data_IF_476014709028
#
_entry.id   IF_476014709028
#
_cell.length_a   1.000
_cell.length_b   1.000
_cell.length_c   1.000
_cell.angle_alpha   90.00
_cell.angle_beta   90.00
_cell.angle_gamma   90.00
#
_symmetry.space_group_name_H-M   'P 1'
#
loop_
_entity.id
_entity.type
_entity.pdbx_description
1 polymer ?
#
# COMPACT_ATOMS: atom_id res chain seq x y z
N UNK A 1 -31.35 -51.57 -72.63
CA UNK A 1 -30.71 -50.25 -72.58
C UNK A 1 -30.56 -50.31 -70.92
N UNK A 2 -29.18 -50.13 -70.42
CA UNK A 2 -28.81 -50.04 -69.27
C UNK A 2 -28.53 -49.17 -68.83
N UNK A 3 -28.78 -48.11 -67.80
CA UNK A 3 -28.66 -46.51 -67.64
C UNK A 3 -27.81 -46.75 -66.41
N UNK A 4 -26.42 -46.69 -66.40
CA UNK A 4 -25.56 -46.30 -65.20
C UNK A 4 -26.09 -44.90 -64.21
N UNK A 5 -26.21 -44.86 -63.25
CA UNK A 5 -26.21 -43.94 -61.96
C UNK A 5 -24.92 -43.54 -61.60
N UNK A 6 -23.89 -43.14 -61.83
CA UNK A 6 -23.03 -42.55 -60.93
C UNK A 6 -22.93 -41.72 -59.43
N UNK A 7 -22.93 -42.32 -58.83
CA UNK A 7 -23.24 -41.53 -57.40
C UNK A 7 -21.70 -40.85 -56.88
N UNK A 8 -21.83 -39.73 -57.04
CA UNK A 8 -20.62 -38.75 -56.62
C UNK A 8 -20.39 -38.80 -55.14
N UNK A 9 -20.19 -39.29 -54.50
CA UNK A 9 -19.46 -39.53 -52.72
C UNK A 9 -18.71 -38.06 -52.61
N UNK A 10 -19.13 -37.06 -52.55
CA UNK A 10 -18.62 -35.98 -51.74
C UNK A 10 -18.11 -36.16 -50.20
N UNK A 11 -16.61 -36.23 -50.29
CA UNK A 11 -15.93 -36.00 -48.69
C UNK A 11 -15.50 -35.28 -48.34
N UNK A 12 -16.92 -34.28 -47.57
CA UNK A 12 -16.64 -33.25 -46.37
C UNK A 12 -15.29 -33.57 -45.79
N UNK A 13 -14.17 -33.23 -45.57
CA UNK A 13 -13.11 -33.49 -44.78
C UNK A 13 -13.66 -31.76 -44.18
N UNK A 14 -14.46 -32.04 -42.88
CA UNK A 14 -14.37 -31.07 -41.74
C UNK A 14 -12.86 -30.94 -41.06
N UNK A 15 -12.17 -29.77 -41.57
CA UNK A 15 -11.18 -29.55 -40.16
C UNK A 15 -11.70 -29.02 -39.43
N UNK A 16 -11.69 -29.99 -38.11
CA UNK A 16 -12.00 -29.91 -36.60
C UNK A 16 -10.21 -29.21 -36.47
N UNK A 17 -10.23 -27.87 -36.28
CA UNK A 17 -9.18 -27.25 -35.65
C UNK A 17 -9.08 -27.35 -34.38
N UNK A 18 -8.33 -28.12 -33.90
CA UNK A 18 -8.47 -28.40 -32.66
C UNK A 18 -8.09 -27.13 -31.93
N UNK A 19 -8.66 -26.32 -31.11
CA UNK A 19 -8.80 -25.51 -30.54
C UNK A 19 -7.91 -26.07 -28.66
N UNK A 20 -6.96 -26.04 -28.46
CA UNK A 20 -6.08 -26.92 -26.96
C UNK A 20 -7.24 -26.22 -26.13
N UNK A 21 -8.15 -26.83 -25.62
CA UNK A 21 -8.51 -26.87 -24.48
C UNK A 21 -7.66 -26.21 -23.27
N UNK A 22 -7.18 -25.33 -23.37
CA UNK A 22 -6.39 -24.84 -22.04
C UNK A 22 -7.00 -25.54 -20.62
N UNK A 23 -6.76 -26.17 -20.22
CA UNK A 23 -6.95 -26.44 -19.12
C UNK A 23 -6.10 -25.63 -17.87
N UNK A 24 -6.96 -25.11 -17.10
CA UNK A 24 -6.46 -24.10 -16.14
C UNK A 24 -6.16 -24.64 -14.99
N UNK A 25 -4.65 -25.48 -14.72
CA UNK A 25 -4.24 -25.77 -13.41
C UNK A 25 -4.02 -24.11 -13.06
N UNK A 26 -3.98 -24.53 -11.36
CA UNK A 26 -3.87 -23.06 -10.60
C UNK A 26 -2.61 -22.56 -10.81
N UNK A 27 -1.66 -23.15 -11.87
CA UNK A 27 -0.48 -22.22 -12.10
C UNK A 27 -0.75 -21.16 -13.10
N UNK A 28 -2.08 -20.89 -13.93
CA UNK A 28 -2.44 -19.93 -14.73
C UNK A 28 -3.27 -18.32 -14.10
N UNK A 29 -3.48 -19.09 -12.27
CA UNK A 29 -4.33 -17.47 -11.74
C UNK A 29 -3.38 -17.14 -10.74
N UNK A 30 -3.07 -15.97 -11.12
CA UNK A 30 -2.90 -14.88 -10.08
C UNK A 30 -4.11 -14.45 -9.34
N UNK A 31 -4.01 -14.50 -7.76
CA UNK A 31 -4.26 -14.15 -6.74
C UNK A 31 -3.70 -12.99 -6.01
N UNK A 32 -4.81 -11.94 -6.19
CA UNK A 32 -4.61 -10.74 -5.44
C UNK A 32 -5.50 -10.20 -4.45
N UNK A 33 -4.67 -10.20 -3.22
CA UNK A 33 -5.69 -10.15 -1.44
C UNK A 33 -5.70 -9.04 -0.81
N UNK A 34 -6.27 -7.78 -0.70
CA UNK A 34 -6.08 -6.70 0.25
C UNK A 34 -7.20 -6.77 0.74
N UNK A 35 -7.09 -5.56 2.34
CA UNK A 35 -8.21 -5.64 3.28
C UNK A 35 -9.29 -4.29 2.65
N UNK A 36 -9.11 -3.55 2.11
CA UNK A 36 -9.75 -2.65 1.72
C UNK A 36 -11.35 -3.05 1.11
N UNK A 37 -11.76 -1.96 1.06
CA UNK A 37 -13.55 -2.21 0.69
C UNK A 37 -12.85 -1.82 -0.76
N UNK A 38 -13.41 -2.32 -1.93
CA UNK A 38 -14.43 -1.71 -3.66
C UNK A 38 -15.21 -1.37 -3.66
N UNK A 39 -15.36 -0.04 -3.98
CA UNK A 39 -16.67 0.17 -4.48
C UNK A 39 -17.27 0.54 -6.29
N UNK A 40 -16.82 2.11 -6.23
CA UNK A 40 -16.76 2.26 -8.17
C UNK A 40 -15.80 2.28 -8.56
N UNK A 41 -15.32 1.59 -9.65
CA UNK A 41 -14.13 2.34 -10.29
C UNK A 41 -13.31 3.07 -10.39
N UNK A 42 -14.10 4.45 -10.96
CA UNK A 42 -13.82 5.50 -10.79
C UNK A 42 -13.59 6.18 -9.78
N UNK A 43 -14.11 5.67 -8.69
CA UNK A 43 -13.71 6.49 -7.28
C UNK A 43 -12.63 6.16 -6.31
N UNK A 44 -13.00 4.17 -6.91
CA UNK A 44 -12.15 3.62 -5.41
C UNK A 44 -10.75 3.51 -6.53
N UNK A 45 -9.51 3.53 -5.67
CA UNK A 45 -7.83 3.86 -6.34
C UNK A 45 -7.80 2.32 -5.93
N UNK A 46 -7.95 0.93 -5.27
CA UNK A 46 -7.52 -0.05 -4.94
C UNK A 46 -8.65 -0.46 -6.24
N UNK A 47 -9.91 -0.61 -6.54
CA UNK A 47 -10.32 -1.25 -7.79
C UNK A 47 -9.67 -0.79 -9.24
N UNK A 48 -9.17 0.51 -8.99
CA UNK A 48 -8.68 1.15 -10.48
C UNK A 48 -7.15 0.21 -10.64
N UNK A 49 -6.41 0.45 -9.61
CA UNK A 49 -5.08 0.14 -9.81
C UNK A 49 -5.21 -2.13 -9.93
N UNK A 50 -6.22 -2.29 -9.36
CA UNK A 50 -6.59 -4.04 -9.59
C UNK A 50 -6.73 -4.30 -10.98
N UNK A 51 -8.27 -3.47 -11.25
CA UNK A 51 -8.34 -3.54 -12.76
C UNK A 51 -7.89 -3.61 -13.86
N UNK A 52 -6.49 -2.36 -13.83
CA UNK A 52 -5.65 -1.77 -14.61
C UNK A 52 -4.62 -3.30 -14.70
N UNK A 53 -4.34 -3.30 -13.86
CA UNK A 53 -3.67 -5.38 -13.59
C UNK A 53 -3.47 -6.04 -14.40
N UNK A 54 -4.84 -6.34 -14.10
CA UNK A 54 -6.02 -7.95 -14.49
C UNK A 54 -6.19 -7.64 -16.18
N UNK A 55 -6.07 -6.79 -16.53
CA UNK A 55 -6.56 -6.36 -17.81
C UNK A 55 -5.21 -6.18 -18.90
N UNK A 56 -4.16 -5.26 -18.34
CA UNK A 56 -3.00 -5.76 -18.62
C UNK A 56 -2.37 -7.27 -18.91
N UNK A 57 -2.21 -7.95 -17.74
CA UNK A 57 -1.79 -9.01 -17.79
C UNK A 57 -2.74 -10.07 -18.22
N UNK A 58 -4.11 -10.57 -18.11
CA UNK A 58 -5.01 -11.42 -18.95
C UNK A 58 -4.54 -11.38 -20.55
N UNK A 59 -4.83 -9.54 -20.97
CA UNK A 59 -4.51 -8.97 -22.30
C UNK A 59 -3.11 -9.76 -23.19
N UNK A 60 -1.92 -9.62 -22.48
CA UNK A 60 -0.59 -9.49 -22.68
C UNK A 60 -0.26 -10.71 -23.00
N UNK A 61 -1.15 -11.88 -21.87
CA UNK A 61 -0.24 -13.21 -21.66
C UNK A 61 -1.47 -14.09 -22.98
N UNK A 62 -2.71 -13.25 -23.34
CA UNK A 62 -3.74 -14.19 -24.13
C UNK A 62 -4.39 -15.33 -23.67
N UNK A 63 -4.57 -14.81 -22.17
CA UNK A 63 -5.63 -15.35 -20.95
C UNK A 63 -4.55 -16.41 -20.72
N UNK A 64 -3.46 -16.84 -21.05
CA UNK A 64 -2.61 -17.72 -19.79
C UNK A 64 -2.67 -17.65 -18.69
N UNK A 65 -2.78 -16.47 -17.79
CA UNK A 65 -2.43 -16.14 -16.66
C UNK A 65 -3.95 -15.53 -16.50
N UNK A 66 -4.60 -15.64 -15.57
CA UNK A 66 -6.04 -15.16 -15.20
C UNK A 66 -5.81 -14.37 -13.85
N UNK A 67 -6.07 -12.92 -13.73
CA UNK A 67 -6.05 -12.43 -12.55
C UNK A 67 -7.49 -12.44 -11.52
N UNK A 68 -7.23 -13.00 -10.33
CA UNK A 68 -8.44 -13.08 -9.10
C UNK A 68 -8.33 -12.26 -7.96
N UNK A 69 -9.07 -11.03 -8.17
CA UNK A 69 -9.09 -9.80 -7.02
C UNK A 69 -9.76 -10.59 -5.89
N UNK A 70 -9.36 -10.53 -4.69
CA UNK A 70 -10.01 -10.66 -2.93
C UNK A 70 -10.07 -9.73 -2.35
N UNK A 71 -11.04 -8.74 -2.05
CA UNK A 71 -10.81 -7.31 -1.75
C UNK A 71 -11.60 -7.40 -0.53
N UNK A 72 -11.92 -6.81 0.38
CA UNK A 72 -12.29 -6.65 1.52
C UNK A 72 -11.88 -7.54 2.85
N UNK A 73 -10.66 -7.71 2.79
CA UNK A 73 -10.17 -8.66 3.65
C UNK A 73 -10.65 -10.08 3.77
N UNK A 74 -11.16 -10.50 2.10
CA UNK A 74 -11.92 -11.93 2.14
C UNK A 74 -11.26 -12.76 2.57
N UNK A 75 -9.59 -12.81 2.01
CA UNK A 75 -8.36 -13.81 2.47
C UNK A 75 -7.68 -13.80 3.79
N UNK A 76 -8.31 -12.92 4.70
CA UNK A 76 -7.56 -12.70 5.91
C UNK A 76 -7.13 -11.14 6.07
N UNK A 77 -6.62 -10.67 7.17
CA UNK A 77 -5.87 -8.64 7.15
C UNK A 77 -4.99 -8.49 6.61
N UNK A 78 -4.22 -7.72 6.67
CA UNK A 78 -3.01 -7.64 6.21
C UNK A 78 -2.26 -8.43 6.62
N UNK A 79 -1.52 -9.08 7.40
CA UNK A 79 -0.86 -9.59 8.23
C UNK A 79 -0.55 -10.87 7.67
N UNK A 80 -2.12 -11.29 7.96
CA UNK A 80 -2.29 -12.98 7.14
C UNK A 80 -1.94 -12.52 6.01
N UNK A 81 -2.49 -12.04 4.99
CA UNK A 81 -2.43 -12.15 3.55
C UNK A 81 -0.88 -11.92 3.07
N UNK A 82 -0.08 -11.17 3.93
CA UNK A 82 1.19 -11.21 4.06
C UNK A 82 2.12 -12.44 4.09
N UNK A 83 1.68 -13.17 4.92
CA UNK A 83 2.18 -14.40 5.68
C UNK A 83 1.73 -15.58 4.31
N UNK A 84 0.45 -15.68 3.47
CA UNK A 84 0.15 -16.11 2.53
C UNK A 84 1.14 -16.15 1.15
N UNK A 85 1.04 -14.55 1.14
CA UNK A 85 1.98 -14.12 0.22
C UNK A 85 3.23 -14.66 -0.17
N UNK A 86 4.12 -14.54 1.15
CA UNK A 86 5.37 -15.26 1.31
C UNK A 86 5.39 -16.88 1.01
N UNK A 87 4.02 -17.55 1.40
CA UNK A 87 4.00 -18.94 1.31
C UNK A 87 4.00 -19.47 -0.07
N UNK A 88 3.03 -18.40 -0.86
CA UNK A 88 2.94 -18.57 -2.16
C UNK A 88 1.56 -19.06 -2.34
N UNK A 89 0.80 -19.38 -1.34
CA UNK A 89 -0.99 -19.02 -1.32
C UNK A 89 -1.92 -18.45 -2.06
N UNK A 90 -1.27 -16.82 -1.54
CA UNK A 90 -1.26 -15.56 -2.65
C UNK A 90 -0.25 -15.25 -3.56
N UNK A 91 -0.47 -15.32 -4.96
CA UNK A 91 0.36 -14.88 -5.44
C UNK A 91 1.05 -13.48 -5.11
N UNK A 92 -0.05 -12.16 -4.86
CA UNK A 92 0.26 -10.82 -4.70
C UNK A 92 -0.98 -10.11 -3.58
N UNK A 93 0.11 -9.36 -2.69
CA UNK A 93 -1.13 -8.71 -1.78
C UNK A 93 -0.84 -7.25 -1.90
N UNK A 94 -1.10 -6.40 -1.42
CA UNK A 94 -1.21 -5.22 -1.20
C UNK A 94 -2.09 -4.24 -0.37
N UNK A 95 -1.67 -3.05 -0.20
CA UNK A 95 -2.84 -2.62 1.29
C UNK A 95 -1.90 -2.43 2.51
N UNK A 96 -0.72 -3.38 2.46
CA UNK A 96 0.21 -2.87 3.50
C UNK A 96 0.97 -1.52 3.67
N UNK A 97 1.21 -1.10 4.67
CA UNK A 97 1.98 -0.07 4.72
C UNK A 97 3.41 -0.91 4.63
N UNK A 98 4.33 0.07 4.19
CA UNK A 98 5.74 -0.28 4.18
C UNK A 98 6.69 -1.12 5.20
N UNK A 99 6.27 -0.04 6.40
CA UNK A 99 6.38 -0.39 7.70
C UNK A 99 5.74 -1.73 8.11
N UNK A 100 4.93 -2.65 7.59
CA UNK A 100 4.06 -4.03 7.55
C UNK A 100 5.07 -4.87 7.48
N UNK A 101 5.94 -4.75 6.32
CA UNK A 101 7.57 -5.36 5.86
C UNK A 101 8.64 -5.37 6.88
N UNK A 102 8.72 -4.66 7.92
CA UNK A 102 9.75 -4.33 8.85
C UNK A 102 9.91 -5.35 9.47
N UNK A 103 9.08 -6.05 9.98
CA UNK A 103 8.75 -7.47 10.61
C UNK A 103 10.06 -8.56 9.60
N UNK A 104 9.70 -8.56 8.33
CA UNK A 104 10.63 -9.24 8.10
C UNK A 104 12.23 -8.71 7.56
N UNK A 105 12.47 -7.40 7.45
CA UNK A 105 13.07 -6.74 6.39
C UNK A 105 13.16 -5.31 7.59
N UNK A 106 14.04 -4.79 9.07
CA UNK A 106 13.74 -3.91 9.66
C UNK A 106 14.35 -2.69 8.61
N UNK A 107 15.21 -2.98 8.20
CA UNK A 107 15.67 -1.64 7.40
C UNK A 107 14.25 -0.38 6.43
N UNK A 108 13.24 -1.29 6.64
CA UNK A 108 12.03 -0.87 5.62
C UNK A 108 11.62 0.19 6.63
N UNK A 109 11.47 0.32 8.00
CA UNK A 109 11.18 1.44 8.98
C UNK A 109 11.62 2.56 8.72
N UNK A 110 12.79 2.59 8.10
CA UNK A 110 13.54 4.25 7.58
C UNK A 110 12.58 4.82 6.67
N UNK A 111 11.56 4.28 6.09
CA UNK A 111 10.56 4.78 5.17
C UNK A 111 9.20 5.20 5.69
N UNK A 112 9.05 4.63 7.04
CA UNK A 112 8.11 5.30 7.62
C UNK A 112 8.40 6.08 8.86
N UNK A 113 9.63 6.56 9.06
CA UNK A 113 10.32 7.71 9.62
C UNK A 113 9.17 8.83 9.48
N UNK A 114 8.87 9.35 10.97
CA UNK A 114 7.97 10.65 10.73
C UNK A 114 9.01 11.98 10.65
N UNK A 115 8.16 13.03 9.89
CA UNK A 115 8.89 14.14 9.18
C UNK A 115 10.24 13.60 9.00
N UNK A 116 10.57 12.93 8.40
CA UNK A 116 11.58 12.88 7.34
C UNK A 116 11.22 13.03 6.37
N UNK A 117 10.10 12.58 5.19
CA UNK A 117 9.73 13.16 4.04
C UNK A 117 8.90 14.36 3.82
N UNK A 118 9.67 14.91 3.05
CA UNK A 118 8.75 17.03 2.59
C UNK A 118 7.20 16.54 2.47
N UNK A 119 7.47 15.34 0.93
CA UNK A 119 6.19 15.13 0.43
C UNK A 119 6.10 13.49 -0.22
N UNK A 120 5.03 13.14 -1.11
CA UNK A 120 5.01 11.73 -2.04
C UNK A 120 5.86 11.71 -2.79
N UNK A 121 6.48 12.93 -3.06
CA UNK A 121 7.51 12.86 -4.81
C UNK A 121 8.52 12.68 -3.99
N UNK A 122 9.17 13.10 -2.69
CA UNK A 122 10.55 12.84 -2.22
C UNK A 122 10.73 11.27 -1.26
N UNK A 123 9.41 10.71 -1.17
CA UNK A 123 9.21 9.29 -1.41
C UNK A 123 9.83 8.39 -2.15
N UNK A 124 8.85 8.51 -3.33
CA UNK A 124 8.92 7.94 -4.71
C UNK A 124 11.06 8.16 -5.23
N UNK A 125 11.11 8.96 -4.91
CA UNK A 125 12.49 9.29 -5.37
C UNK A 125 13.81 8.74 -4.52
N UNK A 126 12.97 8.47 -3.13
CA UNK A 126 14.29 7.85 -2.43
C UNK A 126 14.22 6.37 -2.75
N UNK A 127 12.56 5.86 -2.51
CA UNK A 127 12.30 4.71 -2.87
C UNK A 127 12.90 4.11 -4.62
N UNK A 128 13.32 5.06 -5.75
CA UNK A 128 14.08 4.83 -6.80
C UNK A 128 15.62 4.93 -6.46
N UNK A 129 15.90 5.47 -5.48
CA UNK A 129 17.20 5.60 -5.38
C UNK A 129 18.13 4.48 -5.32
N UNK A 130 19.69 4.29 -5.41
CA UNK A 130 19.86 2.69 -4.97
C UNK A 130 19.98 2.56 -3.74
N UNK A 131 20.50 3.51 -2.73
CA UNK A 131 20.20 3.13 -1.57
C UNK A 131 18.59 2.10 -0.70
N UNK A 132 17.62 3.23 -1.67
CA UNK A 132 16.29 2.70 -1.38
C UNK A 132 15.80 0.88 -2.53
N UNK A 133 16.37 1.21 -3.58
CA UNK A 133 16.56 -0.29 -4.04
C UNK A 133 17.00 -1.32 -3.49
N UNK A 134 18.48 -1.27 -2.87
CA UNK A 134 19.22 -2.14 -1.82
C UNK A 134 17.90 -2.72 -0.79
N UNK A 135 17.47 -1.76 -0.20
CA UNK A 135 16.90 -1.99 1.04
C UNK A 135 15.89 -2.97 0.37
N UNK A 136 14.77 -2.54 -0.48
CA UNK A 136 13.69 -3.21 -1.03
C UNK A 136 14.35 -5.05 -1.50
N UNK A 137 15.32 -4.88 -2.12
CA UNK A 137 16.10 -5.88 -2.85
C UNK A 137 16.56 -6.91 -1.72
N UNK A 138 17.03 -6.38 -0.67
CA UNK A 138 17.25 -7.47 0.59
C UNK A 138 16.33 -8.17 0.77
N UNK A 139 14.91 -7.79 0.72
CA UNK A 139 13.81 -8.63 1.56
C UNK A 139 13.45 -9.53 0.27
N UNK A 140 13.26 -9.49 -1.07
CA UNK A 140 13.47 -10.61 -1.99
C UNK A 140 14.15 -11.67 -2.04
N UNK A 141 15.48 -11.42 -1.75
CA UNK A 141 16.51 -12.11 -1.41
C UNK A 141 16.50 -13.34 0.04
N UNK A 142 15.67 -12.74 0.72
CA UNK A 142 16.03 -13.64 2.30
C UNK A 142 15.01 -13.97 2.63
N UNK A 143 13.71 -13.52 2.20
CA UNK A 143 12.29 -13.87 2.94
C UNK A 143 11.14 -13.90 1.54
N UNK A 144 11.58 -14.19 0.84
CA UNK A 144 10.55 -14.87 -0.19
C UNK A 144 9.06 -13.95 -0.58
N UNK A 145 9.72 -12.35 -0.60
CA UNK A 145 8.40 -11.23 -0.84
C UNK A 145 9.92 -10.59 -1.83
N UNK A 146 8.57 -10.05 -2.87
CA UNK A 146 9.38 -9.29 -3.33
C UNK A 146 8.56 -7.79 -3.08
N UNK A 147 8.51 -6.61 -3.26
CA UNK A 147 8.33 -5.23 -3.42
C UNK A 147 8.05 -5.13 -5.02
N UNK A 148 7.06 -5.04 -6.01
CA UNK A 148 7.25 -4.83 -6.97
C UNK A 148 6.97 -3.39 -6.94
N UNK A 149 6.47 -2.41 -6.70
CA UNK A 149 6.33 -0.82 -6.62
C UNK A 149 5.48 -0.67 -5.41
N UNK A 150 6.06 1.04 -4.86
CA UNK A 150 4.75 1.51 -3.89
C UNK A 150 4.18 2.50 -4.12
N UNK A 151 3.32 2.67 -3.76
CA UNK A 151 2.08 3.87 -3.85
C UNK A 151 2.03 5.06 -2.79
N UNK A 152 2.62 6.44 -3.04
CA UNK A 152 2.33 7.35 -1.83
C UNK A 152 0.75 7.32 -1.87
N UNK A 153 -0.32 7.34 -1.17
CA UNK A 153 -1.73 7.44 -0.57
C UNK A 153 -1.98 8.50 -0.04
N UNK A 154 -1.18 10.08 -0.30
CA UNK A 154 -1.08 10.88 0.28
C UNK A 154 -0.25 10.81 1.78
N UNK A 155 -0.55 11.94 2.79
CA UNK A 155 0.49 12.71 3.46
C UNK A 155 -0.82 12.01 5.40
N UNK A 156 -0.10 11.62 6.20
CA UNK A 156 -1.17 10.60 7.35
C UNK A 156 -1.09 12.05 8.26
N UNK A 157 -1.96 12.09 8.47
CA UNK A 157 -2.87 13.48 9.73
C UNK A 157 -2.71 12.27 10.73
N UNK A 158 -3.37 13.51 12.56
CA UNK A 158 -3.64 13.03 13.01
C UNK A 158 -5.14 13.30 13.49
N UNK A 159 -6.04 12.00 13.80
CA UNK A 159 -7.35 12.39 14.30
C UNK A 159 -7.61 12.10 15.60
N UNK A 160 -9.14 12.60 16.08
CA UNK A 160 -9.35 12.17 17.59
C UNK A 160 -10.79 12.71 17.87
N UNK A 161 -11.41 11.85 18.89
CA UNK A 161 -12.81 12.22 19.50
C UNK A 161 -12.61 12.94 20.39
N UNK A 162 -11.70 13.71 21.23
CA UNK A 162 -11.36 14.66 22.68
C UNK A 162 -11.32 16.02 22.28
N UNK A 163 -10.31 16.35 21.49
CA UNK A 163 -9.53 18.11 21.10
C UNK A 163 -9.03 18.11 19.97
N UNK A 164 -8.75 19.01 19.51
CA UNK A 164 -8.05 19.88 18.15
C UNK A 164 -6.92 19.36 19.15
N UNK A 165 -5.79 18.85 17.73
CA UNK A 165 -4.33 19.10 17.96
C UNK A 165 -3.79 20.23 17.27
N UNK A 166 -3.20 20.95 18.55
CA UNK A 166 -2.12 22.26 17.81
C UNK A 166 -0.82 22.35 18.05
N UNK A 167 -0.13 21.58 18.95
CA UNK A 167 1.19 21.56 19.75
C UNK A 167 1.01 19.99 20.05
N UNK A 168 2.35 19.57 20.35
CA UNK A 168 2.96 18.15 20.39
C UNK A 168 2.05 17.88 22.21
N UNK A 169 1.78 18.85 23.18
CA UNK A 169 1.42 18.72 24.31
C UNK A 169 -0.23 18.17 24.61
N UNK A 170 -1.18 18.83 23.05
CA UNK A 170 -2.48 18.48 23.02
C UNK A 170 -2.25 16.72 22.66
N UNK A 171 -1.00 16.29 22.48
CA UNK A 171 -1.36 14.45 22.11
C UNK A 171 -1.06 14.01 23.73
N UNK A 172 -0.98 14.79 24.38
CA UNK A 172 -0.64 14.47 26.22
C UNK A 172 -1.67 13.49 26.31
N UNK A 173 -1.93 12.07 27.04
CA UNK A 173 -2.68 11.28 27.44
C UNK A 173 -3.87 10.92 26.29
N UNK A 174 -3.98 11.09 25.22
CA UNK A 174 -4.78 10.37 24.37
C UNK A 174 -4.53 9.07 24.16
N UNK A 175 -5.14 8.02 24.12
CA UNK A 175 -5.02 6.88 23.36
C UNK A 175 -5.24 6.69 21.94
N UNK A 176 -4.00 6.77 21.37
CA UNK A 176 -3.77 6.78 19.82
C UNK A 176 -3.67 5.31 19.38
N UNK A 177 -4.36 4.98 18.17
CA UNK A 177 -4.52 4.07 17.67
C UNK A 177 -2.90 4.05 16.90
N UNK A 178 -2.31 3.13 16.35
CA UNK A 178 -1.39 2.81 15.56
C UNK A 178 -1.43 1.45 15.08
N UNK A 179 -0.73 1.40 13.77
CA UNK A 179 -0.95 0.49 13.29
C UNK A 179 0.19 -0.54 14.19
N UNK A 180 0.81 -2.06 14.50
CA UNK A 180 1.83 -2.58 14.72
C UNK A 180 3.05 -2.65 13.92
N UNK A 181 3.10 -1.38 13.81
CA UNK A 181 4.91 -1.03 13.48
C UNK A 181 5.35 -0.03 14.60
N UNK A 182 6.52 -0.14 14.72
CA UNK A 182 7.25 0.01 16.35
C UNK A 182 7.49 1.50 16.16
N UNK A 183 8.04 2.01 14.66
CA UNK A 183 8.22 3.46 14.92
C UNK A 183 6.85 4.45 15.11
N UNK A 184 5.72 4.22 14.93
CA UNK A 184 4.60 4.67 14.86
C UNK A 184 4.19 4.49 16.66
N UNK A 185 4.07 3.78 17.36
CA UNK A 185 4.20 3.47 18.26
C UNK A 185 4.93 4.54 19.47
N UNK A 186 6.75 4.45 18.78
CA UNK A 186 7.60 5.44 19.44
C UNK A 186 7.09 6.99 19.12
N UNK A 187 6.08 7.52 17.92
CA UNK A 187 6.33 8.71 17.59
C UNK A 187 5.11 8.89 18.72
N UNK A 188 4.25 8.34 19.37
CA UNK A 188 2.98 8.01 20.06
C UNK A 188 3.70 8.61 21.54
N UNK A 189 4.12 7.49 21.72
CA UNK A 189 5.07 8.06 23.10
C UNK A 189 6.22 9.11 23.39
N UNK A 190 7.03 8.85 22.49
CA UNK A 190 7.44 10.80 22.63
C UNK A 190 6.72 11.76 22.67
N UNK A 191 4.96 11.91 22.06
CA UNK A 191 4.38 12.70 22.01
C UNK A 191 3.70 12.73 23.15
N UNK A 192 3.94 12.47 24.33
CA UNK A 192 3.47 11.64 25.61
C UNK A 192 1.39 11.44 24.84
N UNK A 193 1.10 10.41 24.03
CA UNK A 193 0.10 9.88 23.57
C UNK A 193 0.32 8.33 24.18
N UNK A 194 -0.59 8.01 24.42
CA UNK A 194 -0.89 6.47 24.84
C UNK A 194 -1.28 5.27 23.60
N UNK A 195 -0.03 4.76 23.36
CA UNK A 195 -0.17 4.03 21.77
C UNK A 195 -0.54 2.85 22.08
N UNK A 196 -1.81 2.15 21.33
CA UNK A 196 -3.02 1.66 20.93
C UNK A 196 -2.24 0.76 19.85
N UNK A 197 -1.86 -0.12 19.44
CA UNK A 197 -1.76 -1.07 18.73
C UNK A 197 -2.82 -1.44 18.55
N UNK A 198 -3.67 -1.72 17.05
CA UNK A 198 -5.31 -2.29 16.55
C UNK A 198 -5.08 -2.53 15.02
N UNK A 199 -5.62 -3.58 14.45
CA UNK A 199 -5.39 -3.97 13.03
C UNK A 199 -6.32 -3.28 12.51
N UNK A 200 -6.00 -2.94 11.02
CA UNK A 200 -6.96 -2.48 9.85
C UNK A 200 -8.12 -2.33 10.45
N UNK A 201 -8.07 -4.02 10.39
CA UNK A 201 -10.09 -4.37 10.27
C UNK A 201 -10.70 -3.84 11.25
N UNK A 202 -10.17 -3.82 12.53
CA UNK A 202 -10.86 -3.40 13.99
C UNK A 202 -10.79 -1.75 14.16
N UNK A 203 -10.35 -1.24 13.38
CA UNK A 203 -9.65 0.15 13.36
C UNK A 203 -11.64 1.35 13.22
N UNK A 204 -12.41 1.09 12.68
CA UNK A 204 -13.61 1.86 12.27
C UNK A 204 -14.39 1.35 13.92
N UNK A 205 -14.44 0.07 14.65
CA UNK A 205 -15.26 0.04 15.79
C UNK A 205 -14.17 0.07 16.64
N UNK A 206 -12.51 0.22 17.13
CA UNK A 206 -11.76 0.77 18.11
C UNK A 206 -12.23 1.86 18.23
N UNK A 207 -12.25 2.91 17.38
CA UNK A 207 -12.45 4.17 17.15
C UNK A 207 -14.26 4.63 17.88
N UNK A 208 -14.80 3.65 17.33
CA UNK A 208 -16.49 3.75 17.67
C UNK A 208 -16.70 3.75 18.51
N UNK A 209 -16.54 2.77 19.67
CA UNK A 209 -16.49 2.36 20.93
C UNK A 209 -15.69 3.12 21.99
N UNK A 210 -15.06 3.80 21.40
CA UNK A 210 -14.34 4.63 22.16
C UNK A 210 -12.67 3.78 22.83
N UNK A 211 -12.94 2.27 22.49
CA UNK A 211 -11.09 1.80 22.67
C UNK A 211 -10.41 2.61 22.48
N UNK A 212 -10.00 3.62 21.54
CA UNK A 212 -9.31 4.35 21.09
C UNK A 212 -10.10 5.49 20.95
N UNK A 213 -9.15 6.68 21.30
CA UNK A 213 -9.54 8.10 21.20
C UNK A 213 -9.64 8.68 19.88
N UNK A 214 -8.35 8.07 19.05
CA UNK A 214 -7.81 8.75 17.87
C UNK A 214 -7.20 8.22 17.14
N UNK A 215 -6.72 7.98 15.71
CA UNK A 215 -5.55 7.33 15.02
C UNK A 215 -4.87 8.24 13.87
N UNK A 216 -4.07 7.91 13.18
CA UNK A 216 -3.52 8.68 11.93
C UNK A 216 -3.64 8.11 10.49
N UNK A 217 -4.22 9.05 9.62
CA UNK A 217 -4.09 8.47 8.41
C UNK A 217 -4.17 9.73 7.54
N UNK A 218 -4.20 8.95 5.85
CA UNK A 218 -4.68 10.08 4.48
C UNK A 218 -5.28 10.73 4.83
N UNK A 219 -6.13 11.67 4.04
CA UNK A 219 -7.91 12.02 3.84
C UNK A 219 -8.51 10.91 3.14
N UNK A 220 -7.74 10.78 2.15
CA UNK A 220 -8.42 9.43 1.05
C UNK A 220 -8.81 8.50 2.08
N UNK A 221 -7.80 7.63 3.06
CA UNK A 221 -8.00 6.74 4.22
C UNK A 221 -8.76 6.99 4.84
N UNK A 222 -9.27 8.35 5.88
CA UNK A 222 -10.11 8.49 6.46
C UNK A 222 -11.60 8.27 5.85
N UNK A 223 -11.66 8.59 4.29
CA UNK A 223 -12.74 8.84 4.09
C UNK A 223 -12.94 6.98 4.08
N UNK A 224 -12.18 6.46 2.97
CA UNK A 224 -12.45 4.91 2.80
C UNK A 224 -12.92 3.93 3.88
N UNK A 225 -12.43 3.78 4.88
CA UNK A 225 -12.94 3.81 6.07
C UNK A 225 -13.60 3.87 6.87
N UNK A 226 -14.16 5.28 6.41
CA UNK A 226 -15.51 6.22 7.23
C UNK A 226 -15.05 6.39 8.32
N UNK A 227 -13.92 6.76 9.00
CA UNK A 227 -13.00 7.74 9.92
C UNK A 227 -14.08 8.63 10.63
N UNK A 228 -14.66 9.35 9.18
CA UNK A 228 -15.08 10.61 9.56
C UNK A 228 -16.87 10.51 10.32
N UNK A 229 -16.98 9.77 10.16
CA UNK A 229 -18.20 9.10 11.06
C UNK A 229 -18.28 9.25 12.25
N UNK A 230 -17.14 8.94 12.96
CA UNK A 230 -16.91 8.13 14.52
C UNK A 230 -15.47 9.37 14.91
N UNK A 231 -14.92 9.80 14.12
CA UNK A 231 -13.72 11.10 14.43
C UNK A 231 -14.21 12.57 14.76
N UNK A 232 -14.04 13.10 15.26
CA UNK A 232 -14.71 14.97 15.58
C UNK A 232 -13.58 15.54 15.04
N UNK A 233 -12.23 15.63 15.40
CA UNK A 233 -11.08 16.62 15.02
C UNK A 233 -10.05 15.91 14.34
N UNK A 234 -9.79 16.12 12.94
CA UNK A 234 -8.95 16.24 11.83
C UNK A 234 -7.33 17.15 11.70
N UNK A 235 -6.19 16.71 12.33
CA UNK A 235 -5.12 18.20 12.21
C UNK A 235 -4.34 17.71 11.64
N UNK A 236 -4.30 18.56 10.05
CA UNK A 236 -3.45 17.98 8.73
C UNK A 236 -1.57 18.82 9.21
N UNK A 237 -1.14 17.73 10.20
CA UNK A 237 0.15 17.84 10.29
C UNK A 237 1.11 17.24 9.34
N UNK A 238 0.94 16.34 8.29
CA UNK A 238 1.77 15.73 7.57
C UNK A 238 2.96 14.82 8.05
N UNK A 239 2.41 14.32 9.30
CA UNK A 239 3.77 13.88 9.82
C UNK A 239 4.43 12.59 9.44
N UNK A 240 3.94 11.81 8.03
CA UNK A 240 4.62 10.66 7.32
C UNK A 240 3.65 10.61 6.56
N UNK A 241 4.20 9.87 5.19
CA UNK A 241 3.32 9.42 4.16
C UNK A 241 3.15 7.99 3.81
N UNK A 242 1.61 7.88 3.51
CA UNK A 242 1.29 6.20 3.56
C UNK A 242 1.68 5.93 2.39
N UNK A 243 2.64 4.94 2.59
CA UNK A 243 3.35 4.53 1.51
C UNK A 243 3.01 3.12 1.65
N UNK A 244 1.82 2.70 0.40
CA UNK A 244 1.04 0.87 0.12
C UNK A 244 2.26 0.33 -0.54
N UNK A 245 2.65 -0.65 -0.32
CA UNK A 245 3.24 -1.19 -1.04
C UNK A 245 2.33 -2.95 -2.22
N UNK A 246 2.92 -2.65 -3.07
CA UNK A 246 2.46 -3.97 -3.82
C UNK A 246 3.64 -5.02 -3.94
N UNK A 247 2.85 -6.25 -3.68
CA UNK A 247 4.24 -7.30 -3.00
C UNK A 247 3.67 -8.67 -4.32
N UNK A 248 4.57 -9.17 -4.59
CA UNK A 248 4.49 -10.44 -5.32
C UNK A 248 5.61 -11.46 -4.15
N UNK A 249 5.09 -13.06 -4.60
CA UNK A 249 6.01 -14.10 -4.15
C UNK A 249 6.82 -13.93 -4.96
N UNK A 250 7.87 -13.96 -4.40
CA UNK A 250 9.75 -13.74 -4.88
C UNK A 250 9.47 -15.46 -5.57
N UNK A 251 9.09 -16.45 -5.39
CA UNK A 251 9.87 -17.71 -5.84
C UNK A 251 8.39 -17.68 -7.15
N UNK A 252 7.48 -17.36 -6.87
CA UNK A 252 6.30 -17.17 -8.33
C UNK A 252 6.84 -16.29 -8.74
N UNK A 253 7.14 -14.96 -8.67
CA UNK A 253 7.65 -14.33 -9.62
C UNK A 253 9.28 -14.46 -10.81
N UNK A 254 9.73 -15.71 -10.12
CA UNK A 254 11.12 -15.77 -10.38
C UNK A 254 11.00 -17.29 -11.26
N UNK A 255 9.51 -17.52 -11.00
CA UNK A 255 9.34 -18.88 -12.10
C UNK A 255 8.78 -18.35 -13.19
N UNK A 256 8.23 -17.16 -13.34
CA UNK A 256 7.49 -16.74 -14.75
C UNK A 256 8.79 -16.82 -15.51
N UNK A 257 8.64 -16.68 -16.84
CA UNK A 257 9.20 -16.30 -18.17
C UNK A 257 9.69 -14.97 -17.82
N UNK A 258 11.26 -14.81 -18.75
CA UNK A 258 11.47 -13.42 -18.88
C UNK A 258 10.20 -12.72 -19.46
N UNK A 259 9.45 -12.87 -20.07
CA UNK A 259 8.80 -12.17 -20.86
C UNK A 259 7.24 -12.02 -20.51
N UNK A 260 7.28 -13.09 -19.20
CA UNK A 260 5.19 -12.95 -18.18
C UNK A 260 6.20 -11.62 -17.47
N UNK A 261 7.48 -12.33 -16.97
CA UNK A 261 8.10 -10.94 -15.79
C UNK A 261 8.01 -9.50 -16.16
N UNK A 262 8.27 -9.37 -17.62
CA UNK A 262 7.98 -7.62 -18.16
C UNK A 262 6.51 -7.75 -18.47
N UNK A 263 5.67 -8.56 -18.23
CA UNK A 263 4.24 -8.25 -18.30
C UNK A 263 3.90 -7.49 -17.21
N UNK A 264 4.15 -8.51 -16.29
CA UNK A 264 3.75 -8.40 -15.00
C UNK A 264 4.37 -7.05 -14.04
N UNK A 265 5.71 -6.45 -14.79
CA UNK A 265 6.40 -5.13 -14.17
C UNK A 265 5.48 -4.26 -14.92
N UNK A 266 5.43 -4.57 -16.19
CA UNK A 266 4.62 -3.43 -16.38
C UNK A 266 3.08 -3.07 -16.64
N UNK A 267 2.59 -4.36 -15.99
CA UNK A 267 1.45 -4.14 -15.58
C UNK A 267 1.06 -3.31 -14.02
N UNK A 268 2.13 -4.01 -13.38
CA UNK A 268 2.14 -3.23 -12.03
C UNK A 268 2.46 -1.48 -12.56
N UNK A 269 3.64 -1.24 -13.08
CA UNK A 269 3.58 0.14 -13.15
C UNK A 269 2.47 1.09 -13.50
N UNK A 270 2.14 0.49 -14.49
CA UNK A 270 0.65 1.52 -14.87
C UNK A 270 -0.59 0.96 -13.88
N UNK A 271 -0.86 0.26 -13.34
CA UNK A 271 -1.82 0.02 -11.71
C UNK A 271 -1.29 0.81 -10.74
N UNK A 272 -0.26 1.28 -10.36
CA UNK A 272 0.50 2.07 -9.44
C UNK A 272 0.39 3.54 -10.31
N UNK A 273 0.31 4.25 -10.98
CA UNK A 273 0.61 5.37 -11.82
C UNK A 273 -1.70 5.59 -11.69
N UNK A 274 -1.86 4.48 -11.99
CA UNK A 274 -3.71 4.99 -11.81
C UNK A 274 -3.86 4.83 -10.05
N UNK A 275 -3.27 3.88 -9.78
CA UNK A 275 -3.80 4.54 -7.77
C UNK A 275 -3.52 5.94 -7.87
N UNK A 276 -1.94 6.33 -7.83
CA UNK A 276 -1.44 7.53 -7.46
C UNK A 276 -2.28 8.31 -8.25
N UNK A 277 -2.75 8.51 -9.50
CA UNK A 277 -3.01 9.47 -10.19
C UNK A 277 -4.31 9.60 -9.76
N UNK A 278 -5.70 8.94 -9.30
CA UNK A 278 -6.60 9.07 -8.49
C UNK A 278 -6.73 9.13 -6.79
N UNK A 279 -5.64 9.34 -6.60
CA UNK A 279 -5.44 9.82 -4.83
C UNK A 279 -4.81 11.31 -4.84
N UNK A 280 -4.21 11.54 -5.77
CA UNK A 280 -3.62 12.80 -5.89
C UNK A 280 -4.87 14.04 -6.57
N UNK A 281 -5.59 12.94 -7.29
CA UNK A 281 -6.41 13.91 -8.71
C UNK A 281 -7.58 14.39 -7.52
N UNK A 282 -8.32 13.39 -6.43
CA UNK A 282 -8.97 14.13 -5.07
C UNK A 282 -8.77 13.97 -4.04
N UNK A 283 -7.46 14.77 -3.89
CA UNK A 283 -7.17 14.67 -2.64
C UNK A 283 -7.51 16.80 -1.43
N UNK A 284 -7.86 17.23 -2.54
CA UNK A 284 -8.32 18.43 -2.19
C UNK A 284 -10.09 18.56 -2.02
N UNK A 285 -10.62 17.33 -2.49
CA UNK A 285 -11.71 17.13 -2.76
C UNK A 285 -12.13 16.13 -1.41
N UNK A 286 -11.03 15.17 -1.00
CA UNK A 286 -11.36 14.24 -0.18
C UNK A 286 -10.93 15.61 1.27
N UNK A 287 -10.26 16.45 1.54
CA UNK A 287 -10.01 17.34 2.15
C UNK A 287 -10.68 17.72 2.59
N UNK A 288 -12.03 18.91 1.64
CA UNK A 288 -13.12 19.63 1.51
C UNK A 288 -14.16 18.94 2.26
N UNK A 289 -14.33 17.72 2.10
CA UNK A 289 -15.74 16.84 2.18
C UNK A 289 -15.22 16.62 3.68
N UNK A 290 -14.02 16.10 4.16
CA UNK A 290 -13.90 15.73 5.32
C UNK A 290 -14.25 17.25 6.21
N UNK A 291 -13.67 17.88 6.25
CA UNK A 291 -14.40 19.63 6.29
C UNK A 291 -15.98 19.73 6.73
N UNK A 292 -16.72 19.05 6.01
CA UNK A 292 -17.84 19.10 6.29
C UNK A 292 -18.40 18.28 7.33
N UNK A 293 -17.67 17.16 7.70
CA UNK A 293 -18.17 16.17 8.87
C UNK A 293 -17.21 16.51 9.99
N UNK A 294 -16.11 17.12 9.96
CA UNK A 294 -15.07 17.08 10.93
C UNK A 294 -14.40 18.58 11.08
N UNK A 295 -13.83 18.87 12.32
CA UNK A 295 -13.36 20.22 12.68
C UNK A 295 -11.62 19.84 11.63
N UNK A 296 -11.63 20.68 10.62
CA UNK A 296 -10.11 20.54 10.64
C UNK A 296 -9.38 21.86 11.18
N UNK A 297 -8.44 21.07 11.57
CA UNK A 297 -7.05 22.02 11.95
C UNK A 297 -5.73 21.85 11.04
N UNK A 298 -5.39 23.13 10.66
CA UNK A 298 -4.13 23.00 9.88
C UNK A 298 -2.73 23.54 10.65
N UNK A 299 -1.50 22.93 10.77
CA UNK A 299 -0.55 23.37 11.06
C UNK A 299 0.10 24.13 10.48
N UNK A 300 1.23 25.32 10.94
CA UNK A 300 2.38 26.24 9.66
C UNK A 300 3.30 24.72 10.22
N UNK A 301 4.34 25.17 9.17
CA UNK A 301 5.76 24.54 9.27
C UNK A 301 6.79 24.61 10.49
N UNK A 302 6.05 26.26 11.33
CA UNK A 302 6.80 26.21 12.38
C UNK A 302 5.75 25.34 13.48
N UNK A 303 4.39 25.34 13.45
CA UNK A 303 3.91 24.77 14.36
C UNK A 303 4.33 22.61 14.04
N UNK A 304 4.40 22.17 13.16
CA UNK A 304 4.92 21.17 12.57
C UNK A 304 5.99 20.85 12.90
N UNK A 305 7.01 21.53 12.84
CA UNK A 305 8.91 22.01 13.25
C UNK A 305 8.72 21.14 14.59
N UNK A 306 7.56 21.82 16.13
CA UNK A 306 7.32 21.34 17.25
C UNK A 306 7.04 19.89 17.57
N UNK A 307 6.32 19.56 16.81
CA UNK A 307 5.97 18.02 17.11
C UNK A 307 7.68 17.19 16.30
N UNK A 308 8.06 17.69 14.91
CA UNK A 308 9.67 17.35 14.50
C UNK A 308 10.27 16.89 15.84
N UNK A 309 10.42 18.26 16.42
CA UNK A 309 11.50 18.39 17.46
C UNK A 309 11.52 17.26 18.69
N UNK A 310 10.03 17.25 19.16
CA UNK A 310 9.22 16.37 20.16
C UNK A 310 10.03 15.05 19.72
N UNK A 311 9.45 14.15 18.51
CA UNK A 311 9.37 12.95 18.59
C UNK A 311 10.74 12.29 17.79
N UNK A 312 11.17 13.28 16.72
CA UNK A 312 12.38 12.77 16.05
C UNK A 312 13.47 11.89 16.42
N UNK A 313 14.34 13.48 17.54
CA UNK A 313 15.37 11.99 18.06
C UNK A 313 15.15 10.72 19.18
N UNK A 314 13.97 10.47 19.46
CA UNK A 314 13.93 9.60 19.76
C UNK A 314 13.86 7.79 19.23
N UNK A 315 12.91 8.77 17.71
CA UNK A 315 12.89 7.75 16.50
C UNK A 315 14.06 6.92 16.04
N UNK A 316 14.80 8.23 15.79
CA UNK A 316 16.14 7.93 15.27
C UNK A 316 17.06 7.04 15.88
N UNK A 317 16.96 7.39 17.85
CA UNK A 317 17.88 6.86 18.63
C UNK A 317 17.31 5.20 18.08
N UNK A 318 15.88 4.82 18.57
CA UNK A 318 15.64 3.70 18.07
C UNK A 318 15.63 2.62 17.08
N UNK A 319 16.07 3.38 15.82
CA UNK A 319 16.10 3.01 14.81
C UNK A 319 17.57 2.84 14.47
N UNK A 320 18.54 3.64 14.98
CA UNK A 320 19.91 3.72 15.36
C UNK A 320 20.18 1.88 15.77
N UNK A 321 19.31 2.19 16.92
CA UNK A 321 19.69 0.93 17.67
C UNK A 321 19.29 -0.53 17.05
N UNK A 322 18.39 -0.35 16.34
CA UNK A 322 17.65 -1.67 15.30
C UNK A 322 18.39 -1.85 14.30
N UNK A 323 18.65 -0.91 13.34
CA UNK A 323 19.36 -1.20 12.19
C UNK A 323 21.07 -0.59 11.61
N UNK A 324 21.30 -0.06 12.75
CA UNK A 324 22.80 0.34 12.73
C UNK A 324 22.74 1.97 12.51
N UNK A 325 23.93 2.74 13.07
CA UNK A 325 23.99 4.10 13.18
C UNK A 325 24.09 4.53 12.13
N UNK A 326 25.19 4.01 11.04
CA UNK A 326 25.81 4.44 9.67
C UNK A 326 24.63 4.17 8.68
N UNK A 327 23.82 3.16 8.77
CA UNK A 327 22.39 2.60 7.50
C UNK A 327 21.65 4.02 8.07
N UNK A 328 21.07 4.45 9.35
CA UNK A 328 20.27 5.41 9.21
C UNK A 328 20.64 6.84 9.22
N UNK A 329 21.66 7.29 9.61
CA UNK A 329 22.71 8.91 9.44
C UNK A 329 22.78 8.48 7.36
N UNK A 330 23.02 7.63 6.60
CA UNK A 330 23.33 7.58 5.41
C UNK A 330 22.07 8.04 4.89
N UNK A 331 20.64 7.10 4.95
CA UNK A 331 19.42 7.16 4.67
C UNK A 331 18.79 8.68 4.82
N UNK A 332 19.10 9.14 6.01
CA UNK A 332 18.41 10.54 6.45
C UNK A 332 18.86 11.31 5.74
N UNK A 333 20.82 11.52 5.78
CA UNK A 333 21.29 12.38 4.76
C UNK A 333 20.50 12.38 3.06
N UNK A 334 20.40 10.86 3.45
CA UNK A 334 20.10 11.37 1.19
C UNK A 334 18.45 11.63 1.30
N UNK A 335 17.74 11.65 2.07
CA UNK A 335 16.18 12.02 1.77
C UNK A 335 16.55 13.45 1.98
N UNK A 336 16.78 14.12 3.30
CA UNK A 336 17.26 15.62 2.93
C UNK A 336 18.00 15.79 2.19
N UNK A 337 18.51 15.13 1.33
CA UNK A 337 19.17 16.01 0.22
C UNK A 337 18.03 15.91 -1.23
N UNK A 338 17.19 14.85 -1.12
CA UNK A 338 16.39 14.42 -1.99
C UNK A 338 15.29 15.64 -1.73
N UNK A 339 14.97 16.22 -0.31
CA UNK A 339 13.86 16.77 0.18
C UNK A 339 14.40 18.65 -0.59
N UNK A 340 15.75 18.44 -0.64
CA UNK A 340 15.88 19.86 -1.52
C UNK A 340 16.28 20.10 -2.85
N UNK A 341 15.74 19.32 -3.73
CA UNK A 341 15.90 18.52 -5.12
C UNK A 341 14.79 19.06 -5.22
N UNK A 342 13.86 18.07 -4.89
CA UNK A 342 12.52 18.45 -5.36
C UNK A 342 11.63 19.49 -5.35
N UNK A 343 11.57 20.37 -6.55
CA UNK A 343 11.06 21.66 -7.12
C UNK A 343 11.08 21.81 -8.29
#
# INVERSE_FOLDING_TARGET
MKKNLAVILVCLLSLFVACPAFSFTDKGIIKIAHSQKENDLFEDHYKAMTSVFRQIVERDTQGRFKVQVFPNGQLGDLRSTLEQCQKGIVQITTGQSIGNLAAYQPDLNLFETPFLFRDQVAVVETFKSPLGQSIVESLAKGKGLRILGIMPAGMRCFSNNVRPIKKPEDMKGLKMRTMEIPVYIKMMEALGANATPVSWNELYTACQTGVVDGQENAPNTMILASLQEVQKFYTLDNHTANIVCFNINEKFYQSLSPTDRKTIDRATRLALESFMGLVNAKESRDIAFLGTKMKITVLTPEEMGKFKQACFPSILEYLKKEIGSDKVDKFVKQVEEINKKVY
#
